data_IF_383811940171
#
_entry.id   IF_383811940171
#
_cell.length_a   1.000
_cell.length_b   1.000
_cell.length_c   1.000
_cell.angle_alpha   90.00
_cell.angle_beta   90.00
_cell.angle_gamma   90.00
#
_symmetry.space_group_name_H-M   'P 1'
#
loop_
_entity.id
_entity.type
_entity.pdbx_description
1 polymer ?
#
# COMPACT_ATOMS: atom_id res chain seq x y z
N UNK A 1 29.32 45.71 -32.60
CA UNK A 1 28.47 44.73 -32.86
C UNK A 1 28.75 44.02 -31.66
N UNK A 2 28.01 43.19 -30.60
CA UNK A 2 28.11 42.53 -29.55
C UNK A 2 27.01 41.15 -29.88
N UNK A 3 27.26 40.21 -30.34
CA UNK A 3 26.65 39.40 -30.58
C UNK A 3 26.09 38.67 -28.99
N UNK A 4 24.76 38.92 -28.60
CA UNK A 4 24.54 38.32 -27.95
C UNK A 4 24.07 37.07 -27.88
N UNK A 5 24.64 36.09 -27.89
CA UNK A 5 24.61 34.58 -27.88
C UNK A 5 22.69 34.69 -27.34
N UNK A 6 21.86 34.73 -28.11
CA UNK A 6 20.74 34.08 -27.33
C UNK A 6 20.48 32.39 -27.33
N UNK A 7 20.82 32.28 -25.84
CA UNK A 7 20.58 30.67 -25.58
C UNK A 7 19.52 30.66 -26.26
N UNK A 8 19.43 28.93 -26.98
CA UNK A 8 17.84 28.70 -26.82
C UNK A 8 17.18 28.30 -25.60
N UNK A 9 15.62 28.82 -25.17
CA UNK A 9 14.40 29.07 -24.22
C UNK A 9 15.09 27.56 -23.86
N UNK A 10 15.04 27.30 -22.79
CA UNK A 10 15.64 25.59 -22.17
C UNK A 10 13.79 25.43 -21.81
N UNK A 11 13.36 24.54 -23.16
CA UNK A 11 11.71 24.57 -23.46
C UNK A 11 11.58 23.16 -22.12
N UNK A 12 12.03 23.48 -20.89
CA UNK A 12 11.47 22.54 -19.75
C UNK A 12 10.16 22.58 -19.79
N UNK A 13 9.26 21.23 -20.28
CA UNK A 13 7.65 20.97 -19.63
C UNK A 13 7.56 21.35 -18.45
N UNK A 14 8.56 21.23 -17.45
CA UNK A 14 7.79 21.74 -16.32
C UNK A 14 8.43 22.81 -15.43
N UNK A 15 8.84 23.69 -16.31
CA UNK A 15 9.17 24.50 -15.41
C UNK A 15 7.77 25.46 -15.31
N UNK A 16 7.81 26.14 -14.17
CA UNK A 16 6.57 27.08 -13.40
C UNK A 16 6.93 28.58 -13.94
N UNK A 17 7.57 29.07 -14.99
CA UNK A 17 8.33 30.52 -15.14
C UNK A 17 6.89 30.41 -16.00
N UNK A 18 5.88 29.53 -16.33
CA UNK A 18 5.08 29.91 -17.51
C UNK A 18 3.42 30.16 -16.72
N UNK A 19 3.59 29.71 -15.37
CA UNK A 19 2.44 30.46 -14.68
C UNK A 19 1.75 32.17 -14.08
N UNK A 20 1.06 31.85 -14.08
CA UNK A 20 0.31 33.36 -14.60
C UNK A 20 -0.72 33.61 -13.40
N UNK A 21 -0.84 34.90 -12.88
CA UNK A 21 -1.99 34.76 -11.94
C UNK A 21 -1.89 34.36 -10.34
N UNK A 22 -3.62 33.87 -10.82
CA UNK A 22 -3.69 33.24 -8.99
C UNK A 22 -2.28 31.48 -8.72
N UNK A 23 -2.12 31.19 -9.70
CA UNK A 23 -1.49 30.21 -10.03
C UNK A 23 0.17 30.23 -9.42
N UNK A 24 0.81 31.50 -10.25
CA UNK A 24 1.81 31.51 -9.53
C UNK A 24 2.12 32.29 -8.41
N UNK A 25 1.01 33.14 -7.64
CA UNK A 25 1.11 33.51 -6.06
C UNK A 25 0.99 32.05 -5.14
N UNK A 26 0.21 31.39 -5.66
CA UNK A 26 0.50 29.79 -4.87
C UNK A 26 1.65 28.91 -5.11
N UNK A 27 2.20 28.68 -6.50
CA UNK A 27 3.34 28.47 -6.75
C UNK A 27 4.30 29.45 -5.62
N UNK A 28 4.60 30.43 -5.58
CA UNK A 28 5.56 31.26 -4.58
C UNK A 28 5.15 30.94 -3.13
N UNK A 29 3.65 30.62 -2.52
CA UNK A 29 3.22 30.16 -1.54
C UNK A 29 4.07 28.73 -1.48
N UNK A 30 4.10 27.79 -1.90
CA UNK A 30 3.95 26.15 -1.80
C UNK A 30 6.08 26.02 -1.93
N UNK A 31 6.40 26.94 -2.45
CA UNK A 31 7.91 27.24 -2.65
C UNK A 31 8.64 27.69 -1.35
N UNK A 32 7.98 27.91 -0.59
CA UNK A 32 8.32 28.57 0.90
C UNK A 32 8.45 27.17 1.69
N UNK A 33 7.25 26.60 1.47
CA UNK A 33 6.74 24.77 2.22
C UNK A 33 8.25 24.12 1.89
N UNK A 34 8.82 24.22 0.85
CA UNK A 34 9.23 22.57 0.19
C UNK A 34 10.80 22.57 0.83
N UNK A 35 11.20 23.50 1.56
CA UNK A 35 12.36 23.04 2.32
C UNK A 35 11.83 21.81 3.40
N UNK A 36 11.03 21.94 3.40
CA UNK A 36 9.92 21.26 4.81
C UNK A 36 10.40 19.94 4.69
N UNK A 37 10.19 19.61 3.58
CA UNK A 37 10.62 17.86 3.01
C UNK A 37 11.87 17.30 2.32
N UNK A 38 12.40 16.12 2.40
CA UNK A 38 13.31 15.44 1.65
C UNK A 38 13.57 16.03 0.06
N UNK A 39 14.15 16.60 -0.17
CA UNK A 39 14.84 17.05 -1.59
C UNK A 39 14.04 16.48 -2.59
N UNK A 40 13.80 14.95 -3.11
CA UNK A 40 13.20 14.20 -3.64
C UNK A 40 11.79 14.78 -4.28
N UNK A 41 11.25 15.36 -2.82
CA UNK A 41 9.62 14.58 -2.82
C UNK A 41 9.23 16.79 -2.83
N UNK A 42 10.01 17.35 -3.31
CA UNK A 42 10.05 18.89 -2.62
C UNK A 42 9.10 19.23 -4.30
N UNK A 43 8.90 18.68 -5.41
CA UNK A 43 8.06 18.54 -6.81
C UNK A 43 6.84 18.19 -5.97
N UNK A 44 6.92 16.83 -5.53
CA UNK A 44 5.28 16.59 -5.13
C UNK A 44 4.92 17.41 -4.06
N UNK A 45 5.29 18.14 -3.44
CA UNK A 45 5.11 19.04 -2.11
C UNK A 45 3.92 20.12 -2.78
N UNK A 46 4.95 20.38 -3.97
CA UNK A 46 4.70 21.97 -4.27
C UNK A 46 3.64 21.78 -5.50
N UNK A 47 3.47 20.84 -5.53
CA UNK A 47 2.08 20.38 -6.35
C UNK A 47 0.80 20.00 -5.88
N UNK A 48 1.12 19.50 -4.66
CA UNK A 48 0.06 18.42 -3.85
C UNK A 48 -0.15 20.21 -3.18
N UNK A 49 0.42 20.68 -2.60
CA UNK A 49 0.05 22.19 -2.04
C UNK A 49 -0.93 23.34 -3.06
N UNK A 50 -0.78 23.37 -4.59
CA UNK A 50 -1.13 23.86 -5.14
C UNK A 50 -2.47 23.30 -5.79
N UNK A 51 -2.66 22.15 -5.75
CA UNK A 51 -3.92 21.18 -5.91
C UNK A 51 -4.93 21.55 -4.75
N UNK A 52 -4.24 21.61 -3.77
CA UNK A 52 -5.55 21.68 -2.83
C UNK A 52 -5.87 22.96 -2.73
N UNK A 53 -5.38 24.14 -3.02
CA UNK A 53 -5.26 25.79 -3.49
C UNK A 53 -6.69 25.42 -3.96
N UNK A 54 -6.40 25.10 -5.39
CA UNK A 54 -7.16 24.46 -6.37
C UNK A 54 -8.88 24.06 -5.98
N UNK A 55 -8.62 23.29 -5.49
CA UNK A 55 -9.14 22.40 -5.05
C UNK A 55 -10.53 22.84 -3.44
N UNK A 56 -10.03 23.88 -2.92
CA UNK A 56 -10.57 25.13 -1.90
C UNK A 56 -11.19 25.96 -2.59
N UNK A 57 -10.61 26.34 -3.99
CA UNK A 57 -11.15 27.52 -4.67
C UNK A 57 -12.43 26.83 -5.15
N UNK A 58 -12.47 25.52 -5.41
CA UNK A 58 -13.56 25.40 -6.30
C UNK A 58 -14.80 25.05 -5.58
N UNK A 59 -14.44 24.93 -3.97
CA UNK A 59 -15.34 24.49 -3.29
C UNK A 59 -16.53 25.88 -2.24
N UNK A 60 -15.33 26.58 -1.95
CA UNK A 60 -15.74 27.85 -1.79
C UNK A 60 -16.10 29.23 -2.53
N UNK A 61 -16.51 28.82 -4.04
CA UNK A 61 -16.35 29.71 -4.46
C UNK A 61 -15.57 30.80 -5.19
N UNK A 62 -15.20 31.29 -6.18
CA UNK A 62 -13.84 32.46 -7.09
C UNK A 62 -13.70 33.96 -5.70
N UNK A 63 -13.66 33.16 -4.39
CA UNK A 63 -13.38 34.15 -3.07
C UNK A 63 -11.35 34.30 -3.21
N UNK A 64 -10.96 35.43 -3.22
CA UNK A 64 -9.54 35.30 -3.01
C UNK A 64 -9.20 34.98 -1.63
N UNK A 65 -7.96 33.98 -2.07
CA UNK A 65 -7.13 33.85 -0.77
C UNK A 65 -6.60 34.56 -0.41
N UNK A 66 -6.31 34.85 1.07
CA UNK A 66 -5.55 36.07 2.09
C UNK A 66 -4.43 34.85 1.99
N UNK A 67 -3.14 35.44 2.27
CA UNK A 67 -1.84 34.86 2.41
C UNK A 67 -1.39 33.96 3.58
N UNK A 68 -2.54 34.77 4.72
CA UNK A 68 -2.27 33.54 6.22
C UNK A 68 -3.22 32.09 5.50
N UNK A 69 -4.26 32.57 5.12
CA UNK A 69 -5.07 31.07 4.54
C UNK A 69 -4.60 30.17 3.47
N UNK A 70 -3.93 30.77 2.57
CA UNK A 70 -2.75 29.69 1.94
C UNK A 70 -1.54 29.34 2.37
N UNK A 71 -0.72 29.91 3.57
CA UNK A 71 -0.04 29.70 4.19
C UNK A 71 -0.12 28.79 5.29
N UNK A 72 -1.54 28.64 5.59
CA UNK A 72 -2.47 27.33 6.84
C UNK A 72 -2.86 25.85 5.47
N UNK A 73 -3.31 26.14 4.67
CA UNK A 73 -3.22 24.81 3.56
C UNK A 73 -1.93 24.57 3.08
N UNK A 74 -0.92 25.32 2.72
CA UNK A 74 0.47 24.52 2.83
C UNK A 74 0.81 23.80 3.92
N UNK A 75 0.90 24.87 5.49
CA UNK A 75 1.38 23.71 6.54
C UNK A 75 0.31 22.50 6.69
N UNK A 76 -0.90 22.47 6.51
CA UNK A 76 -1.39 21.08 6.94
C UNK A 76 -1.13 20.11 5.53
N UNK A 77 -0.80 20.67 4.38
CA UNK A 77 -1.01 19.84 3.48
C UNK A 77 0.89 19.11 3.80
N UNK A 78 1.72 19.89 4.11
CA UNK A 78 3.17 19.35 4.62
C UNK A 78 2.88 18.46 6.16
N UNK A 79 2.26 18.84 6.97
CA UNK A 79 1.83 18.45 7.97
C UNK A 79 0.99 16.85 7.58
N UNK A 80 0.29 16.59 6.47
CA UNK A 80 -0.44 15.23 6.00
C UNK A 80 1.04 14.30 5.58
N UNK A 81 1.45 15.08 4.48
CA UNK A 81 2.91 14.29 4.31
C UNK A 81 3.50 13.85 5.17
N UNK A 82 3.69 13.86 6.17
CA UNK A 82 4.60 13.59 7.41
C UNK A 82 4.10 12.53 8.02
N UNK A 83 2.74 12.73 8.17
CA UNK A 83 1.55 11.58 8.66
C UNK A 83 1.38 10.14 8.05
N UNK A 84 1.44 10.48 6.46
CA UNK A 84 1.37 9.78 5.30
C UNK A 84 3.04 8.57 5.67
N UNK A 85 4.22 9.05 5.48
CA UNK A 85 5.32 9.23 5.21
C UNK A 85 5.39 8.32 6.84
N UNK A 86 5.25 8.65 8.17
CA UNK A 86 5.09 8.30 9.44
C UNK A 86 4.33 6.85 9.18
N UNK A 87 3.31 6.96 8.59
CA UNK A 87 2.31 5.28 8.28
C UNK A 87 3.10 4.59 7.65
N UNK A 88 4.21 5.04 6.75
CA UNK A 88 4.75 4.22 5.76
C UNK A 88 5.79 3.48 6.62
N UNK A 89 6.69 4.36 6.90
CA UNK A 89 7.50 3.58 8.16
C UNK A 89 7.29 2.58 9.11
N UNK A 90 5.95 3.11 10.15
CA UNK A 90 5.98 2.29 11.05
C UNK A 90 4.61 1.57 11.32
N UNK A 91 3.71 1.89 9.98
CA UNK A 91 2.87 1.29 10.05
C UNK A 91 1.30 1.94 10.29
N UNK A 92 1.68 2.74 10.84
CA UNK A 92 0.00 3.89 11.55
C UNK A 92 0.57 5.14 11.68
N UNK A 93 -0.46 5.94 11.67
CA UNK A 93 -0.30 7.06 12.31
C UNK A 93 -0.93 7.07 13.55
N UNK A 94 -0.78 8.60 14.48
CA UNK A 94 -1.04 8.77 15.56
C UNK A 94 -3.12 9.33 15.14
N UNK A 95 -3.33 9.43 14.28
CA UNK A 95 -4.96 9.91 13.77
C UNK A 95 -5.50 8.51 14.04
N UNK A 96 -4.47 7.17 14.23
CA UNK A 96 -5.51 5.71 14.25
C UNK A 96 -5.11 5.74 16.03
N UNK A 97 -5.22 5.97 16.71
CA UNK A 97 -5.10 6.43 18.11
C UNK A 97 -6.38 7.20 18.86
N UNK A 98 -6.54 6.68 19.78
CA UNK A 98 -7.93 7.12 20.40
C UNK A 98 -7.08 8.42 21.00
N UNK A 99 -7.98 9.73 21.68
CA UNK A 99 -7.29 10.73 22.33
C UNK A 99 -6.95 10.36 23.74
N UNK A 100 -7.60 9.65 24.33
CA UNK A 100 -6.66 9.17 26.22
C UNK A 100 -5.40 8.69 25.13
N UNK A 101 -5.00 7.95 24.19
CA UNK A 101 -3.73 7.26 24.25
C UNK A 101 -3.20 8.45 23.38
N UNK A 102 -3.38 9.49 22.54
CA UNK A 102 -2.61 10.62 22.52
C UNK A 102 -2.28 11.59 23.66
N UNK A 103 -2.97 11.91 24.91
CA UNK A 103 -2.89 12.95 25.46
C UNK A 103 -2.00 11.81 26.56
N UNK A 104 -1.96 10.67 26.52
CA UNK A 104 -0.24 9.93 27.19
C UNK A 104 0.86 10.17 26.40
N UNK A 105 0.60 9.80 25.39
CA UNK A 105 1.81 9.97 24.19
C UNK A 105 1.99 11.38 23.96
N UNK A 106 1.58 12.47 24.68
CA UNK A 106 2.40 13.98 25.25
C UNK A 106 2.51 14.30 26.01
N UNK A 107 1.98 13.77 27.43
CA UNK A 107 2.28 13.54 28.27
C UNK A 107 3.68 13.02 28.72
N UNK A 108 4.11 11.80 28.22
CA UNK A 108 4.84 11.00 28.60
C UNK A 108 5.90 11.28 26.86
N UNK A 109 5.79 11.97 26.66
CA UNK A 109 6.90 12.51 25.35
C UNK A 109 7.12 11.18 24.22
N UNK A 110 6.21 10.12 24.45
CA UNK A 110 6.33 8.93 23.78
C UNK A 110 6.51 8.82 21.88
N UNK A 111 6.63 10.33 21.33
CA UNK A 111 6.66 10.32 19.44
C UNK A 111 7.74 10.07 19.03
N UNK A 112 9.29 9.27 19.48
CA UNK A 112 9.97 8.99 19.47
C UNK A 112 10.14 7.11 19.43
N UNK A 113 9.02 6.93 20.53
CA UNK A 113 8.58 5.79 20.89
C UNK A 113 7.52 5.26 21.27
N UNK A 114 7.22 5.37 20.16
CA UNK A 114 5.60 4.67 20.00
C UNK A 114 5.29 3.17 20.23
N UNK A 115 4.67 3.13 21.22
CA UNK A 115 4.48 1.20 21.88
C UNK A 115 3.42 0.55 20.66
N UNK A 116 3.12 1.24 19.91
CA UNK A 116 2.26 0.57 19.07
C UNK A 116 2.85 0.51 17.48
N UNK A 117 3.73 1.47 17.45
CA UNK A 117 4.93 1.00 15.86
C UNK A 117 5.04 0.00 15.68
N UNK A 118 4.85 -0.12 14.29
CA UNK A 118 5.53 -1.16 14.01
C UNK A 118 6.29 -0.86 12.80
N UNK A 119 7.58 -1.30 13.05
CA UNK A 119 8.82 -0.87 12.16
C UNK A 119 8.84 -1.39 10.76
N UNK A 120 8.45 -0.75 9.53
CA UNK A 120 8.73 -1.42 8.31
C UNK A 120 10.44 -1.42 7.78
N UNK A 121 10.14 -2.85 7.74
CA UNK A 121 12.00 -2.63 6.87
C UNK A 121 11.70 -2.90 4.99
N UNK A 122 12.72 -2.07 4.80
CA UNK A 122 12.68 -2.59 3.14
C UNK A 122 13.14 -3.77 2.70
N UNK A 123 12.52 -4.76 1.62
CA UNK A 123 12.72 -5.72 1.49
C UNK A 123 13.90 -5.84 0.76
N UNK A 124 14.70 -5.13 -0.02
CA UNK A 124 15.66 -4.97 -0.39
C UNK A 124 16.74 -4.94 0.36
N UNK A 125 16.78 -5.00 1.22
CA UNK A 125 17.99 -4.68 2.66
C UNK A 125 18.87 -5.87 2.54
N UNK A 126 20.14 -5.76 2.44
CA UNK A 126 21.29 -6.67 2.60
C UNK A 126 21.45 -7.66 3.71
N UNK A 127 21.52 -8.55 3.30
CA UNK A 127 21.39 -9.53 4.85
C UNK A 127 23.02 -10.30 4.42
N UNK A 128 23.73 -10.22 5.47
CA UNK A 128 24.69 -10.97 5.60
C UNK A 128 24.82 -12.49 6.22
N UNK A 129 24.84 -13.70 5.33
CA UNK A 129 24.33 -14.98 6.23
C UNK A 129 25.47 -15.32 6.78
N UNK A 130 25.98 -16.67 7.20
CA UNK A 130 26.94 -17.17 8.40
C UNK A 130 27.77 -17.19 7.70
N UNK A 131 28.17 -17.81 6.07
CA UNK A 131 28.42 -17.63 5.21
C UNK A 131 29.56 -16.82 4.33
N UNK A 132 29.27 -15.87 5.15
CA UNK A 132 29.52 -13.91 4.28
C UNK A 132 29.31 -13.76 2.93
N UNK A 133 28.05 -14.40 2.47
CA UNK A 133 26.76 -13.68 0.95
C UNK A 133 26.62 -13.02 1.86
N UNK A 134 26.37 -11.95 0.71
CA UNK A 134 24.76 -10.83 0.69
C UNK A 134 23.78 -11.36 -0.21
N UNK A 135 22.84 -11.60 0.74
CA UNK A 135 21.27 -11.72 0.12
C UNK A 135 20.39 -10.76 0.63
N UNK A 136 19.33 -10.27 -0.31
CA UNK A 136 18.00 -9.50 0.09
C UNK A 136 17.09 -10.34 1.16
N UNK A 137 16.38 -9.22 2.27
CA UNK A 137 15.75 -9.62 2.98
C UNK A 137 14.45 -10.40 2.37
N UNK A 138 13.97 -9.81 1.12
CA UNK A 138 12.67 -10.26 0.77
C UNK A 138 12.73 -12.08 -0.21
N UNK A 139 14.36 -12.06 -0.37
CA UNK A 139 14.56 -13.43 -0.77
C UNK A 139 14.30 -14.50 0.31
N UNK A 140 14.54 -14.21 1.70
CA UNK A 140 14.74 -14.75 2.92
C UNK A 140 13.30 -15.35 3.54
N UNK A 141 12.10 -14.59 2.85
CA UNK A 141 10.70 -14.80 3.39
C UNK A 141 9.84 -15.48 2.29
N UNK A 142 9.16 -16.77 2.98
CA UNK A 142 8.81 -17.67 2.28
C UNK A 142 7.18 -16.95 1.90
N UNK A 143 6.74 -17.88 1.00
CA UNK A 143 5.58 -17.60 0.37
C UNK A 143 4.54 -18.65 0.64
N UNK A 144 3.91 -18.16 1.87
CA UNK A 144 2.48 -18.94 2.61
C UNK A 144 1.49 -19.33 1.58
N UNK A 145 1.39 -18.88 0.34
CA UNK A 145 0.68 -19.07 -0.73
C UNK A 145 1.07 -19.80 -1.50
N UNK A 146 2.44 -19.80 -1.82
CA UNK A 146 3.12 -21.01 -3.13
C UNK A 146 2.76 -22.13 -3.36
N UNK A 147 2.08 -22.64 -4.03
CA UNK A 147 1.06 -23.60 -4.65
C UNK A 147 2.27 -25.26 -4.35
N UNK A 148 2.37 -25.93 -3.13
CA UNK A 148 2.56 -27.33 -3.07
C UNK A 148 2.54 -28.06 -4.67
N UNK A 149 3.36 -27.95 -5.05
CA UNK A 149 3.55 -28.89 -6.32
C UNK A 149 3.39 -29.73 -6.24
N UNK A 150 3.78 -30.87 -5.23
CA UNK A 150 3.80 -32.17 -5.01
C UNK A 150 2.15 -32.47 -5.02
N UNK A 151 1.58 -32.15 -3.67
CA UNK A 151 0.18 -31.68 -3.54
C UNK A 151 -0.50 -31.55 -4.63
N UNK A 152 -0.46 -30.97 -5.86
CA UNK A 152 -0.92 -30.33 -7.08
C UNK A 152 -0.78 -31.62 -7.81
N UNK A 153 0.49 -32.71 -7.82
CA UNK A 153 0.39 -33.33 -8.49
C UNK A 153 -0.94 -34.45 -8.17
N UNK A 154 -0.29 -35.20 -6.63
CA UNK A 154 -0.79 -36.11 -6.02
C UNK A 154 -2.49 -36.21 -6.12
N UNK A 155 -3.17 -34.36 -6.16
CA UNK A 155 -4.27 -34.13 -6.39
C UNK A 155 -5.16 -34.47 -7.80
N UNK A 156 -3.96 -33.87 -8.38
CA UNK A 156 -4.13 -34.41 -10.47
C UNK A 156 -4.28 -35.99 -10.34
N UNK A 157 -3.39 -36.82 -9.99
CA UNK A 157 -3.09 -38.00 -9.67
C UNK A 157 -4.31 -38.91 -9.25
N UNK A 158 -4.63 -38.34 -8.30
CA UNK A 158 -6.24 -39.22 -7.58
C UNK A 158 -7.17 -38.52 -8.53
N UNK A 159 -7.63 -37.57 -8.81
CA UNK A 159 -8.60 -37.17 -9.86
C UNK A 159 -8.31 -38.08 -11.19
N UNK A 160 -7.30 -38.47 -11.59
CA UNK A 160 -7.16 -39.37 -12.89
C UNK A 160 -7.76 -40.50 -13.13
N UNK A 161 -7.50 -41.33 -11.19
CA UNK A 161 -7.89 -42.35 -10.89
C UNK A 161 -9.24 -42.66 -10.55
N UNK A 162 -9.91 -41.30 -10.44
CA UNK A 162 -10.99 -41.63 -9.65
C UNK A 162 -12.19 -42.21 -10.72
N UNK A 163 -13.45 -42.80 -9.92
CA UNK A 163 -14.59 -42.84 -11.04
C UNK A 163 -15.26 -41.36 -11.16
N UNK A 164 -15.64 -41.24 -12.55
CA UNK A 164 -16.35 -39.84 -13.73
C UNK A 164 -17.59 -39.79 -12.49
N UNK A 165 -18.06 -40.94 -11.88
CA UNK A 165 -19.61 -40.45 -10.97
C UNK A 165 -19.32 -39.60 -9.79
N UNK A 166 -17.83 -39.92 -9.14
CA UNK A 166 -17.51 -39.29 -7.84
C UNK A 166 -16.97 -37.80 -8.20
N UNK A 167 -16.54 -37.70 -9.11
CA UNK A 167 -16.13 -36.41 -9.75
C UNK A 167 -17.59 -35.70 -10.28
N UNK A 168 -18.20 -36.00 -10.88
CA UNK A 168 -19.52 -35.79 -11.40
C UNK A 168 -20.25 -34.72 -9.25
N UNK A 169 -20.27 -35.88 -8.42
CA UNK A 169 -20.96 -35.53 -7.36
C UNK A 169 -19.78 -34.36 -6.72
N UNK A 170 -18.98 -34.59 -6.90
CA UNK A 170 -17.81 -33.62 -6.24
C UNK A 170 -18.15 -32.13 -6.69
N UNK A 171 -18.67 -31.99 -7.98
CA UNK A 171 -18.63 -30.71 -8.63
C UNK A 171 -19.99 -29.81 -8.58
N UNK A 172 -20.83 -31.16 -8.28
CA UNK A 172 -22.74 -30.52 -7.59
C UNK A 172 -22.46 -30.09 -6.44
N UNK A 173 -21.35 -30.84 -5.82
CA UNK A 173 -21.20 -30.18 -4.15
C UNK A 173 -20.83 -29.12 -4.00
N UNK A 174 -19.33 -28.80 -4.90
CA UNK A 174 -18.50 -27.09 -5.11
C UNK A 174 -19.28 -26.38 -5.67
N UNK A 175 -20.07 -26.71 -6.50
CA UNK A 175 -21.43 -25.56 -6.98
C UNK A 175 -22.43 -25.19 -5.78
N UNK A 176 -23.25 -26.01 -4.82
CA UNK A 176 -24.11 -25.52 -4.09
C UNK A 176 -25.14 -26.56 -4.41
N UNK A 177 -25.12 -27.59 -5.46
CA UNK A 177 -26.35 -28.53 -5.79
C UNK A 177 -26.77 -29.32 -4.70
N UNK A 178 -27.87 -29.61 -4.79
CA UNK A 178 -28.55 -30.54 -3.96
C UNK A 178 -28.20 -31.78 -4.66
N UNK A 179 -27.37 -32.86 -3.75
CA UNK A 179 -26.97 -34.74 -4.06
C UNK A 179 -28.32 -35.02 -4.66
N UNK A 180 -28.96 -36.08 -5.67
CA UNK A 180 -29.95 -37.11 -5.71
C UNK A 180 -29.99 -38.27 -4.73
N UNK A 181 -30.95 -38.88 -4.76
CA UNK A 181 -30.94 -39.92 -3.45
C UNK A 181 -29.70 -40.72 -4.11
N UNK A 182 -29.43 -41.39 -5.53
CA UNK A 182 -28.80 -41.88 -6.18
C UNK A 182 -27.35 -41.42 -5.91
N UNK A 183 -26.95 -40.38 -5.80
CA UNK A 183 -25.96 -39.95 -6.04
C UNK A 183 -25.09 -39.96 -4.23
N UNK A 184 -26.08 -39.26 -3.24
CA UNK A 184 -25.78 -39.52 -2.04
C UNK A 184 -25.31 -41.02 -1.53
N UNK A 185 -26.43 -41.80 -1.74
CA UNK A 185 -25.97 -43.31 -1.87
C UNK A 185 -24.31 -43.98 -2.26
N UNK A 186 -24.62 -43.48 -3.18
CA UNK A 186 -22.82 -43.71 -4.25
C UNK A 186 -22.34 -43.03 -3.37
N UNK A 187 -21.84 -42.17 -2.96
CA UNK A 187 -21.33 -41.26 -2.24
C UNK A 187 -20.76 -41.98 -0.63
N UNK A 188 -21.93 -42.84 -0.25
CA UNK A 188 -22.09 -43.13 0.93
C UNK A 188 -21.29 -44.65 1.00
N UNK A 189 -21.91 -45.83 0.07
CA UNK A 189 -20.58 -46.79 -0.48
C UNK A 189 -19.07 -46.27 -0.69
N UNK A 190 -19.05 -45.41 -1.10
CA UNK A 190 -17.74 -45.00 -1.31
C UNK A 190 -16.74 -44.35 0.04
N UNK A 191 -17.27 -43.42 0.33
CA UNK A 191 -17.11 -43.79 1.43
C UNK A 191 -15.99 -44.52 3.02
N UNK A 192 -17.50 -45.51 3.04
CA UNK A 192 -18.31 -46.35 3.76
C UNK A 192 -16.69 -47.43 3.37
N UNK A 193 -16.22 -47.71 2.17
CA UNK A 193 -15.14 -48.39 1.88
C UNK A 193 -13.67 -48.15 2.12
N UNK A 194 -13.46 -46.63 1.70
CA UNK A 194 -12.42 -45.64 1.52
C UNK A 194 -11.88 -45.54 3.60
N UNK A 195 -12.74 -45.90 4.18
CA UNK A 195 -13.09 -45.78 5.85
C UNK A 195 -11.82 -46.57 6.17
N UNK A 196 -10.48 -46.28 6.79
CA UNK A 196 -9.58 -46.60 7.37
C UNK A 196 -10.25 -46.69 9.27
N UNK A 197 -10.34 -47.77 9.29
CA UNK A 197 -10.09 -48.25 11.01
C UNK A 197 -9.26 -47.18 11.91
N UNK A 198 -9.70 -46.58 12.54
CA UNK A 198 -8.95 -45.83 13.23
C UNK A 198 -7.93 -46.33 14.69
N UNK A 199 -8.70 -47.58 14.61
CA UNK A 199 -8.47 -48.33 15.64
C UNK A 199 -8.74 -50.24 15.12
N UNK A 200 -7.37 -50.39 15.28
CA UNK A 200 -7.04 -52.45 15.10
C UNK A 200 -7.88 -52.76 16.43
N UNK A 201 -8.70 -53.82 15.44
CA UNK A 201 -9.25 -54.93 16.81
C UNK A 201 -8.21 -55.66 16.93
#
# INVERSE_FOLDING_TARGET
MVTTLCCPQDDNPLSYDRLNGEWAQWFRTAQRFEHKVPAQDRGDIRHSIILELALTRARDGNKPFSEAMMCRIASCVVADYWRKQYKLTNGLDCGSCSQKQRAKCKADYLYSQCPKAIKIESLSKPITDENGNVTEFGDTIADDKAIDIGAWLDARTFLLSCPNRLIQIANKMRNGDNLTPTDSQYLWRFRKREQNTLLAM
#
